data_IF_082201095631
#
_entry.id   IF_082201095631
#
_cell.length_a   1.000
_cell.length_b   1.000
_cell.length_c   1.000
_cell.angle_alpha   90.00
_cell.angle_beta   90.00
_cell.angle_gamma   90.00
#
_symmetry.space_group_name_H-M   'P 1'
#
loop_
_entity.id
_entity.type
_entity.pdbx_description
1 polymer ?
#
# COMPACT_ATOMS: atom_id res chain seq x y z
N UNK A 1 14.31 6.20 -1.92
CA UNK A 1 13.58 5.22 -0.88
C UNK A 1 12.94 3.90 -1.64
N UNK A 2 12.81 3.38 -1.66
CA UNK A 2 12.15 1.79 -2.38
C UNK A 2 10.91 1.19 -1.60
N UNK A 3 9.96 1.26 -2.09
CA UNK A 3 8.90 0.65 -1.93
C UNK A 3 8.80 -0.87 -2.23
N UNK A 4 8.10 -2.02 -1.66
CA UNK A 4 7.91 -3.37 -2.27
C UNK A 4 6.66 -3.84 -1.88
N UNK A 5 5.72 -3.67 -2.69
CA UNK A 5 4.54 -4.73 -2.42
C UNK A 5 4.62 -6.13 -2.85
N UNK A 6 4.44 -7.15 -2.01
CA UNK A 6 4.21 -8.37 -1.90
C UNK A 6 3.06 -8.98 -1.55
N UNK A 7 2.51 -10.27 -2.09
CA UNK A 7 1.05 -10.50 -2.61
C UNK A 7 1.24 -11.59 -3.11
N UNK A 8 0.68 -12.94 -2.12
CA UNK A 8 0.73 -14.20 -2.32
C UNK A 8 0.55 -14.47 -3.77
N UNK A 9 1.05 -15.40 -4.29
CA UNK A 9 0.92 -15.58 -5.52
C UNK A 9 0.76 -14.73 -6.90
N UNK A 10 1.54 -13.46 -6.67
CA UNK A 10 1.84 -12.66 -7.22
C UNK A 10 2.72 -12.15 -7.74
N UNK A 11 3.27 -11.59 -8.64
CA UNK A 11 4.93 -11.20 -8.67
C UNK A 11 4.69 -9.79 -7.67
N UNK A 12 6.31 -9.65 -7.40
CA UNK A 12 6.49 -8.45 -6.64
C UNK A 12 6.31 -7.37 -7.63
N UNK A 13 5.83 -6.16 -6.53
CA UNK A 13 5.90 -5.32 -7.65
C UNK A 13 6.17 -4.11 -6.73
N UNK A 14 7.87 -2.83 -7.36
CA UNK A 14 9.03 -2.28 -6.84
C UNK A 14 8.64 -0.93 -7.42
N UNK A 15 8.89 -0.21 -6.42
CA UNK A 15 8.61 1.40 -6.83
C UNK A 15 10.14 2.08 -6.01
N UNK A 16 10.48 3.03 -6.72
CA UNK A 16 11.68 3.70 -6.75
C UNK A 16 11.30 4.95 -6.90
N UNK A 17 11.23 5.90 -5.25
CA UNK A 17 11.18 7.00 -5.55
C UNK A 17 11.96 8.01 -4.13
N UNK A 18 11.50 9.44 -4.19
CA UNK A 18 12.57 9.58 -3.28
C UNK A 18 13.10 11.35 -4.47
N UNK A 19 13.72 12.28 -3.64
CA UNK A 19 14.01 13.46 -4.32
C UNK A 19 15.10 13.26 -5.18
N UNK A 20 16.16 12.34 -4.13
CA UNK A 20 17.36 12.28 -4.73
C UNK A 20 18.14 10.79 -4.44
N UNK A 21 19.24 10.07 -5.19
CA UNK A 21 19.35 8.73 -5.07
C UNK A 21 20.96 9.17 -3.89
N UNK A 22 21.01 8.32 -3.56
CA UNK A 22 22.63 7.75 -3.07
C UNK A 22 23.64 8.98 -3.32
N UNK A 23 23.77 9.42 -4.24
CA UNK A 23 24.59 10.30 -5.37
C UNK A 23 24.24 11.66 -5.33
N UNK A 24 23.22 12.27 -4.59
CA UNK A 24 22.51 13.43 -4.99
C UNK A 24 21.89 13.67 -6.03
N UNK A 25 21.99 12.94 -6.94
CA UNK A 25 21.31 12.66 -8.22
C UNK A 25 19.41 12.90 -8.32
N UNK A 26 18.99 13.85 -8.19
CA UNK A 26 17.39 13.83 -8.53
C UNK A 26 16.72 13.05 -9.79
N UNK A 27 16.88 11.95 -9.83
CA UNK A 27 16.68 10.40 -10.65
C UNK A 27 14.91 10.24 -10.74
N UNK A 28 14.50 10.41 -9.72
CA UNK A 28 13.14 10.10 -9.48
C UNK A 28 11.87 10.80 -9.89
N UNK A 29 10.97 10.19 -10.91
CA UNK A 29 9.55 11.29 -11.21
C UNK A 29 8.60 11.10 -10.04
N UNK A 30 8.78 10.96 -8.74
CA UNK A 30 7.94 11.45 -7.64
C UNK A 30 8.53 12.35 -7.07
N UNK A 31 7.35 13.32 -7.92
CA UNK A 31 7.90 15.42 -7.41
C UNK A 31 6.21 15.64 -6.94
N UNK A 32 5.30 14.93 -6.90
CA UNK A 32 3.85 15.31 -6.73
C UNK A 32 2.91 14.22 -5.92
N UNK A 33 2.05 14.51 -5.31
CA UNK A 33 1.13 13.38 -4.65
C UNK A 33 0.07 13.19 -5.74
N UNK A 34 -0.79 12.58 -5.65
CA UNK A 34 -1.62 12.23 -6.21
C UNK A 34 -1.20 11.84 -7.73
N UNK A 35 0.33 11.26 -8.10
CA UNK A 35 0.84 10.76 -9.55
C UNK A 35 0.35 8.78 -9.19
N UNK A 36 -0.36 8.52 -9.92
CA UNK A 36 -0.91 7.22 -10.26
C UNK A 36 0.16 6.09 -10.37
N UNK A 37 1.33 6.81 -10.96
CA UNK A 37 2.65 5.71 -10.89
C UNK A 37 3.54 5.47 -9.45
N UNK A 38 3.28 6.58 -8.93
CA UNK A 38 3.25 6.40 -7.33
C UNK A 38 2.43 5.84 -6.41
N UNK A 39 1.25 5.84 -6.35
CA UNK A 39 -0.08 5.29 -5.68
C UNK A 39 0.00 3.60 -5.75
N UNK A 40 0.15 3.35 -4.31
CA UNK A 40 -0.54 2.00 -4.47
C UNK A 40 -1.21 1.58 -3.48
N UNK A 41 -2.69 0.82 -4.90
CA UNK A 41 -3.73 0.68 -4.01
C UNK A 41 -3.86 -1.09 -4.04
N UNK A 42 -4.16 -1.36 -2.49
CA UNK A 42 -4.12 -2.18 -1.70
C UNK A 42 -5.64 -2.69 -1.92
N UNK A 43 -6.58 -3.65 -1.82
CA UNK A 43 -7.72 -4.36 -1.53
C UNK A 43 -8.05 -4.35 0.00
N UNK A 44 -8.89 -4.02 0.77
CA UNK A 44 -8.81 -4.41 1.74
C UNK A 44 -9.36 -5.81 2.34
N UNK A 45 -9.65 -6.27 1.03
CA UNK A 45 -9.85 -8.16 1.10
C UNK A 45 -8.33 -8.91 1.26
N UNK A 46 -7.32 -7.88 0.71
CA UNK A 46 -6.46 -9.01 1.03
C UNK A 46 -5.46 -8.73 1.98
N UNK A 47 -5.74 -7.49 2.70
CA UNK A 47 -5.53 -7.14 4.28
C UNK A 47 -6.05 -8.36 5.32
N UNK A 48 -7.21 -8.41 5.49
CA UNK A 48 -8.37 -8.93 5.99
C UNK A 48 -8.79 -10.56 5.79
N UNK A 49 -7.76 -11.12 4.47
CA UNK A 49 -8.98 -11.92 4.41
C UNK A 49 -9.06 -13.05 5.41
N UNK A 50 -10.29 -13.49 5.67
CA UNK A 50 -10.54 -14.27 6.44
C UNK A 50 -11.32 -15.53 5.37
N UNK A 51 -10.77 -17.00 4.94
CA UNK A 51 -11.03 -17.80 4.11
C UNK A 51 -12.50 -18.11 4.70
N UNK A 52 -13.45 -18.73 3.75
CA UNK A 52 -14.29 -19.38 4.59
C UNK A 52 -14.18 -20.66 4.69
N UNK A 53 -14.38 -21.09 6.20
CA UNK A 53 -14.40 -22.22 6.65
C UNK A 53 -15.34 -23.21 6.08
N UNK A 54 -14.95 -24.36 5.40
CA UNK A 54 -16.38 -24.98 4.74
C UNK A 54 -16.21 -26.26 5.60
N UNK A 55 -17.11 -26.51 6.33
CA UNK A 55 -17.54 -27.98 6.87
C UNK A 55 -18.24 -27.47 8.48
N UNK A 56 -18.14 -26.54 9.22
CA UNK A 56 -18.91 -26.37 10.93
C UNK A 56 -19.99 -25.40 10.90
N UNK A 57 -21.05 -25.09 10.60
CA UNK A 57 -21.76 -23.62 11.13
C UNK A 57 -21.37 -22.79 12.26
N UNK A 58 -20.51 -22.71 12.33
CA UNK A 58 -19.55 -21.40 12.62
C UNK A 58 -20.37 -20.16 11.90
N UNK A 59 -20.77 -19.55 11.92
CA UNK A 59 -20.65 -18.32 12.07
C UNK A 59 -19.90 -17.81 12.89
N UNK A 60 -18.60 -17.22 12.55
CA UNK A 60 -17.47 -16.75 13.01
C UNK A 60 -17.77 -14.90 13.42
N UNK A 61 -17.26 -14.04 13.83
CA UNK A 61 -17.62 -13.08 14.54
C UNK A 61 -17.74 -11.88 13.42
N UNK A 62 -17.82 -12.51 12.21
CA UNK A 62 -17.46 -11.18 11.29
C UNK A 62 -19.02 -11.15 10.24
N UNK A 63 -20.24 -11.94 10.81
CA UNK A 63 -21.60 -11.42 10.15
C UNK A 63 -22.17 -9.79 10.51
N UNK A 64 -20.79 -8.64 10.74
CA UNK A 64 -20.77 -7.39 10.27
C UNK A 64 -21.52 -6.85 8.42
N UNK A 65 -22.15 -6.34 8.72
CA UNK A 65 -22.66 -5.98 7.13
C UNK A 65 -21.26 -5.03 6.77
N UNK A 66 -20.24 -5.34 6.57
CA UNK A 66 -19.12 -4.56 5.85
C UNK A 66 -18.34 -4.42 4.40
N UNK A 67 -19.46 -5.35 4.04
CA UNK A 67 -19.30 -5.67 2.11
C UNK A 67 -18.86 -4.50 1.68
N UNK A 68 -19.41 -3.22 2.31
CA UNK A 68 -18.66 -2.18 1.66
C UNK A 68 -17.06 -1.80 1.99
N UNK A 69 -16.32 -2.08 3.50
CA UNK A 69 -15.49 -2.38 3.85
C UNK A 69 -14.03 -3.24 2.56
N UNK A 70 -15.14 -4.30 2.36
CA UNK A 70 -13.98 -5.54 1.41
C UNK A 70 -13.97 -5.27 0.06
N UNK A 71 -15.20 -4.43 0.00
CA UNK A 71 -14.66 -3.79 -1.59
C UNK A 71 -14.13 -2.21 -1.45
N UNK A 72 -13.32 -2.15 -0.59
CA UNK A 72 -12.59 -0.79 -0.02
C UNK A 72 -11.43 -1.00 -0.56
N UNK A 73 -10.39 0.23 -1.08
CA UNK A 73 -8.76 0.29 -1.24
C UNK A 73 -8.56 1.20 -0.55
N UNK A 74 -7.39 0.26 0.22
CA UNK A 74 -6.14 0.93 1.20
C UNK A 74 -5.25 1.64 -0.22
N UNK A 75 -5.15 3.18 -0.19
CA UNK A 75 -4.50 3.98 -1.37
C UNK A 75 -3.25 4.40 -0.51
N UNK A 76 -2.16 4.19 -0.63
CA UNK A 76 -0.61 4.86 -0.19
C UNK A 76 -0.05 5.10 -1.13
N UNK A 77 0.31 6.56 -1.12
CA UNK A 77 0.79 7.91 -1.95
C UNK A 77 2.25 7.55 -1.54
N UNK A 78 3.42 7.32 -2.22
CA UNK A 78 5.01 7.09 -1.86
C UNK A 78 5.26 8.61 -1.82
N UNK A 79 4.52 9.90 -2.75
CA UNK A 79 5.24 10.85 -2.15
C UNK A 79 4.57 11.77 -0.52
N UNK A 80 3.66 10.94 -0.29
CA UNK A 80 3.04 11.84 1.26
C UNK A 80 4.51 10.77 1.77
N UNK A 81 4.92 10.00 2.08
CA UNK A 81 5.48 9.05 2.82
C UNK A 81 7.11 9.71 2.40
N UNK A 82 7.21 10.08 1.22
CA UNK A 82 8.48 10.29 1.16
C UNK A 82 8.53 12.03 1.91
N UNK A 83 7.68 12.93 1.80
CA UNK A 83 7.88 14.15 2.59
C UNK A 83 7.51 13.76 4.37
N UNK A 84 7.02 13.02 4.99
CA UNK A 84 6.81 12.37 6.41
C UNK A 84 8.02 11.93 6.77
N UNK A 85 8.88 11.80 5.96
CA UNK A 85 10.34 10.95 5.95
C UNK A 85 11.11 12.43 6.01
N UNK A 86 10.91 13.22 5.15
CA UNK A 86 11.68 14.67 5.06
C UNK A 86 11.55 15.41 6.27
N UNK A 87 10.75 15.76 6.70
CA UNK A 87 9.86 16.61 8.05
C UNK A 87 10.40 15.46 9.22
N UNK A 88 10.93 14.47 8.98
CA UNK A 88 11.94 13.55 10.66
C UNK A 88 13.35 13.50 10.45
N UNK A 89 13.34 14.37 8.79
CA UNK A 89 14.92 14.22 8.91
C UNK A 89 15.52 16.02 9.19
N UNK A 90 14.82 16.69 9.37
CA UNK A 90 14.95 18.21 9.32
C UNK A 90 15.48 18.71 10.88
N UNK A 91 15.32 17.04 11.78
CA UNK A 91 15.61 17.54 13.35
C UNK A 91 16.66 17.29 13.51
#
# INVERSE_FOLDING_TARGET
>A
MTAILWRQGVARRKWHFGTADKRGNRTNACNAANDPNFIINIPVSDIFYDPPIPAIGYAGPLALPIGALYNANVSIDLYEVQQAVLMKQEK
#
